data_IF_492913060826
#
_entry.id   IF_492913060826
#
_cell.length_a   1.000
_cell.length_b   1.000
_cell.length_c   1.000
_cell.angle_alpha   90.00
_cell.angle_beta   90.00
_cell.angle_gamma   90.00
#
_symmetry.space_group_name_H-M   'P 1'
#
loop_
_entity.id
_entity.type
_entity.pdbx_description
1 polymer ?
#
# COMPACT_ATOMS: atom_id res chain seq x y z
N UNK A 1 9.68 -15.14 1.60
CA UNK A 1 10.12 -16.66 1.70
C UNK A 1 11.01 -16.25 2.67
N UNK A 2 12.07 -16.17 2.11
CA UNK A 2 13.84 -15.96 2.68
C UNK A 2 13.70 -15.06 4.04
N UNK A 3 13.12 -13.91 3.85
CA UNK A 3 13.57 -12.97 5.54
C UNK A 3 12.36 -13.66 6.20
N UNK A 4 11.27 -14.20 5.72
CA UNK A 4 9.69 -14.81 7.08
C UNK A 4 10.96 -15.77 7.29
N UNK A 5 11.66 -17.11 6.89
CA UNK A 5 12.07 -17.85 7.34
C UNK A 5 13.48 -17.37 8.33
N UNK A 6 14.46 -16.52 7.63
CA UNK A 6 15.27 -16.03 8.57
C UNK A 6 14.51 -15.71 9.89
N UNK A 7 13.51 -14.81 9.76
CA UNK A 7 12.91 -14.16 11.12
C UNK A 7 12.56 -15.42 12.19
N UNK A 8 12.33 -16.15 11.18
CA UNK A 8 11.25 -17.22 12.38
C UNK A 8 12.94 -18.62 13.05
N UNK A 9 13.33 -18.32 12.02
CA UNK A 9 14.87 -19.16 12.80
C UNK A 9 15.36 -18.48 13.75
N UNK A 10 15.03 -17.06 14.23
CA UNK A 10 15.86 -16.31 15.80
C UNK A 10 15.60 -17.44 16.75
N UNK A 11 16.83 -17.48 17.92
CA UNK A 11 16.35 -18.03 19.08
C UNK A 11 15.03 -18.05 19.71
N UNK A 12 14.64 -16.43 19.82
CA UNK A 12 12.90 -16.54 20.51
C UNK A 12 12.13 -17.08 19.94
N UNK A 13 12.11 -17.68 18.29
CA UNK A 13 11.13 -18.59 18.32
C UNK A 13 11.17 -19.77 18.35
N UNK A 14 12.38 -20.48 19.38
CA UNK A 14 12.71 -21.86 19.23
C UNK A 14 11.30 -22.37 20.09
N UNK A 15 10.95 -21.33 20.90
CA UNK A 15 9.71 -22.44 21.74
C UNK A 15 8.32 -22.44 21.15
N UNK A 16 8.66 -21.63 20.43
CA UNK A 16 6.93 -21.46 19.64
C UNK A 16 6.86 -22.10 17.75
N UNK A 17 8.11 -22.30 17.28
CA UNK A 17 8.00 -22.69 16.32
C UNK A 17 8.24 -24.10 15.93
N UNK A 18 7.12 -24.50 14.93
CA UNK A 18 7.25 -26.26 14.80
C UNK A 18 7.69 -26.52 13.33
N UNK A 19 7.73 -27.45 12.80
CA UNK A 19 8.36 -27.85 11.49
C UNK A 19 7.47 -26.75 10.30
N UNK A 20 8.22 -26.16 9.19
CA UNK A 20 7.42 -25.47 8.55
C UNK A 20 5.90 -25.85 7.62
N UNK A 21 5.02 -25.33 7.74
CA UNK A 21 3.83 -25.82 7.06
C UNK A 21 4.17 -25.71 5.42
N UNK A 22 4.02 -24.18 4.76
CA UNK A 22 4.18 -24.14 3.64
C UNK A 22 4.85 -22.69 3.63
N UNK A 23 5.92 -23.14 2.42
CA UNK A 23 6.21 -23.74 1.61
C UNK A 23 6.89 -24.85 1.21
N UNK A 24 7.76 -25.23 2.76
CA UNK A 24 8.21 -25.81 3.06
C UNK A 24 9.35 -26.56 3.28
N UNK A 25 10.08 -26.99 3.53
CA UNK A 25 11.97 -26.58 3.79
C UNK A 25 12.76 -27.04 2.57
N UNK A 26 11.87 -27.87 1.68
CA UNK A 26 12.27 -28.53 0.26
C UNK A 26 12.34 -27.20 -0.66
N UNK A 27 11.71 -26.29 -0.45
CA UNK A 27 11.77 -25.23 -1.91
C UNK A 27 12.37 -24.21 -1.12
N UNK A 28 13.57 -24.73 -1.79
CA UNK A 28 14.92 -23.72 -1.77
C UNK A 28 15.76 -23.16 -2.74
N UNK A 29 15.39 -23.31 -3.92
CA UNK A 29 15.75 -22.86 -5.56
C UNK A 29 14.70 -21.34 -5.33
N UNK A 30 15.23 -20.61 -6.00
CA UNK A 30 14.62 -19.23 -6.57
C UNK A 30 13.34 -19.86 -7.44
N UNK A 31 13.58 -20.77 -8.86
CA UNK A 31 12.66 -21.01 -9.39
C UNK A 31 11.71 -21.82 -8.40
N UNK A 32 11.74 -22.74 -7.79
CA UNK A 32 10.72 -23.14 -6.52
C UNK A 32 10.28 -22.35 -5.81
N UNK A 33 10.53 -21.29 -5.43
CA UNK A 33 10.18 -20.46 -4.52
C UNK A 33 9.13 -19.67 -5.34
N UNK A 34 9.50 -19.49 -6.85
CA UNK A 34 8.44 -18.25 -7.77
C UNK A 34 7.29 -19.01 -8.34
N UNK A 35 7.65 -20.25 -8.12
CA UNK A 35 6.24 -21.22 -8.51
C UNK A 35 5.48 -21.02 -7.43
N UNK A 36 5.87 -21.96 -6.13
CA UNK A 36 5.02 -21.56 -4.98
C UNK A 36 4.08 -20.00 -5.17
N UNK A 37 5.10 -18.84 -5.05
CA UNK A 37 4.15 -17.98 -4.89
C UNK A 37 3.19 -17.56 -6.36
N UNK A 38 3.73 -17.88 -7.29
CA UNK A 38 2.44 -17.56 -8.23
C UNK A 38 1.36 -18.58 -7.70
N UNK A 39 1.00 -20.24 -7.60
CA UNK A 39 0.76 -20.48 -6.98
C UNK A 39 -0.68 -19.89 -5.48
N UNK A 40 0.07 -19.68 -5.11
CA UNK A 40 -0.48 -19.25 -3.56
C UNK A 40 -0.48 -17.85 -3.10
N UNK A 41 -0.12 -16.91 -4.40
CA UNK A 41 -0.12 -15.65 -4.20
C UNK A 41 -1.58 -15.65 -4.03
N UNK A 42 -1.87 -14.33 -2.88
CA UNK A 42 -3.17 -13.72 -2.85
C UNK A 42 -3.39 -12.30 -2.46
N UNK A 43 -4.45 -11.75 -2.82
CA UNK A 43 -4.60 -10.11 -2.55
C UNK A 43 -4.79 -9.88 -1.16
N UNK A 44 -4.21 -9.02 -0.48
CA UNK A 44 -4.64 -8.52 0.79
C UNK A 44 -5.75 -7.89 0.53
N UNK A 45 -6.70 -7.56 -0.60
CA UNK A 45 -7.57 -7.16 -0.12
C UNK A 45 -7.66 -5.83 -0.47
N UNK A 46 -6.67 -4.96 -1.11
CA UNK A 46 -6.24 -3.89 -1.33
C UNK A 46 -6.16 -2.98 -2.74
N UNK A 47 -7.09 -3.25 -3.45
CA UNK A 47 -7.16 -2.63 -4.78
C UNK A 47 -7.33 -1.15 -4.71
N UNK A 48 -6.49 -0.17 -5.48
CA UNK A 48 -6.58 1.20 -5.63
C UNK A 48 -6.35 1.69 -6.85
N UNK A 49 -6.50 2.88 -7.58
CA UNK A 49 -5.69 3.68 -8.33
C UNK A 49 -6.42 3.83 -9.66
N UNK A 50 -7.37 3.12 -10.24
CA UNK A 50 -8.01 2.40 -11.03
C UNK A 50 -9.01 3.99 -11.82
N UNK A 51 -9.07 5.28 -10.86
CA UNK A 51 -9.77 6.57 -11.14
C UNK A 51 -8.07 7.26 -11.14
N UNK A 52 -7.26 7.26 -11.05
CA UNK A 52 -6.12 8.20 -10.57
C UNK A 52 -6.13 9.18 -10.55
N UNK A 53 -5.59 9.83 -9.35
CA UNK A 53 -5.40 11.36 -9.25
C UNK A 53 -4.26 11.75 -9.52
N UNK A 54 -4.06 13.13 -10.28
CA UNK A 54 -3.43 13.43 -10.94
C UNK A 54 -3.34 15.10 -12.05
N UNK A 55 -2.17 15.68 -12.66
CA UNK A 55 -1.94 16.99 -12.93
C UNK A 55 -3.35 16.68 -13.98
N UNK A 56 -4.30 18.33 -14.35
CA UNK A 56 -5.11 17.96 -15.83
C UNK A 56 -3.72 17.84 -17.00
N UNK A 57 -2.70 17.84 -17.09
CA UNK A 57 -2.06 17.24 -18.46
C UNK A 57 -1.41 15.77 -18.11
N UNK A 58 -1.71 15.19 -17.52
CA UNK A 58 -1.70 13.84 -17.02
C UNK A 58 -2.18 13.01 -17.64
N UNK A 59 -1.67 12.59 -18.94
CA UNK A 59 -3.03 11.72 -19.67
C UNK A 59 -3.57 10.46 -19.24
N UNK A 60 -2.94 10.09 -17.84
CA UNK A 60 -3.22 8.99 -17.13
C UNK A 60 -4.34 9.80 -15.89
N UNK A 61 -4.93 10.63 -15.80
CA UNK A 61 -5.31 10.93 -14.58
C UNK A 61 -6.65 11.16 -14.98
N UNK A 62 -7.65 10.47 -14.10
CA UNK A 62 -9.06 10.35 -14.18
C UNK A 62 -9.45 11.42 -13.36
N UNK A 63 -9.00 12.01 -11.95
CA UNK A 63 -9.24 13.40 -11.38
C UNK A 63 -8.09 14.07 -11.19
N UNK A 64 -9.06 15.54 -10.97
CA UNK A 64 -7.53 16.43 -10.50
C UNK A 64 -7.41 16.93 -8.75
N UNK A 65 -6.47 17.11 -8.85
CA UNK A 65 -6.13 17.23 -7.14
C UNK A 65 -7.49 17.85 -6.21
N UNK A 66 -8.54 18.41 -6.47
CA UNK A 66 -9.34 18.43 -5.90
C UNK A 66 -11.03 17.52 -6.28
N UNK A 67 -10.20 16.19 -6.68
CA UNK A 67 -10.81 15.16 -6.81
C UNK A 67 -12.13 15.09 -8.04
N UNK A 68 -11.74 16.34 -8.58
CA UNK A 68 -13.06 16.50 -9.74
C UNK A 68 -12.63 15.66 -11.39
N UNK A 69 -13.81 14.74 -11.48
CA UNK A 69 -13.92 14.16 -12.88
C UNK A 69 -12.73 15.57 -14.18
N UNK A 70 -12.05 14.80 -14.88
CA UNK A 70 -11.17 15.56 -15.65
C UNK A 70 -12.27 15.75 -16.89
N UNK A 71 -12.42 16.82 -17.60
CA UNK A 71 -13.47 16.89 -18.66
C UNK A 71 -14.75 16.59 -18.04
N UNK A 72 -15.50 16.25 -17.07
CA UNK A 72 -16.81 16.46 -16.47
C UNK A 72 -17.35 17.43 -15.44
N UNK A 73 -18.28 18.65 -15.50
CA UNK A 73 -18.73 18.88 -14.63
C UNK A 73 -19.25 18.09 -13.74
N UNK A 74 -19.21 18.91 -12.28
CA UNK A 74 -20.19 18.45 -11.05
C UNK A 74 -20.06 17.01 -11.14
N UNK A 75 -19.07 16.61 -11.31
CA UNK A 75 -18.56 14.58 -10.72
C UNK A 75 -17.36 14.89 -10.33
N UNK A 76 -17.48 14.13 -9.15
CA UNK A 76 -16.16 13.74 -8.18
C UNK A 76 -15.84 12.24 -7.85
N UNK A 77 -14.89 11.86 -7.65
CA UNK A 77 -14.74 10.71 -6.86
C UNK A 77 -13.88 10.53 -6.27
N UNK A 78 -14.48 9.73 -4.61
CA UNK A 78 -13.45 10.22 -3.56
C UNK A 78 -13.84 9.27 -2.92
N UNK A 79 -12.51 7.54 -3.40
CA UNK A 79 -12.34 6.93 -2.79
C UNK A 79 -10.94 6.26 -3.18
N UNK A 80 -10.26 4.93 -3.07
CA UNK A 80 -9.01 4.35 -3.23
C UNK A 80 -8.95 4.28 -4.62
N UNK A 81 -10.03 4.34 -5.32
CA UNK A 81 -9.72 4.17 -6.75
C UNK A 81 -8.98 5.47 -7.43
N UNK A 82 -9.08 6.65 -6.30
CA UNK A 82 -7.98 7.62 -6.99
C UNK A 82 -6.63 8.10 -6.66
N UNK A 83 -6.36 6.81 -5.87
CA UNK A 83 -4.98 7.10 -5.39
C UNK A 83 -3.67 6.91 -6.29
N UNK A 84 -2.83 7.68 -6.49
CA UNK A 84 -1.50 7.23 -7.42
C UNK A 84 -1.05 6.66 -7.46
N UNK A 85 -0.67 6.38 -6.27
CA UNK A 85 -0.15 4.86 -5.79
C UNK A 85 -0.43 4.20 -4.64
N UNK A 86 -0.56 3.27 -4.25
CA UNK A 86 -0.76 2.41 -3.29
C UNK A 86 0.17 2.83 -2.35
N UNK A 87 -0.46 2.97 -0.90
CA UNK A 87 0.08 3.13 0.66
C UNK A 87 0.89 2.49 1.26
N UNK A 88 1.94 2.46 1.80
CA UNK A 88 2.63 1.35 2.79
C UNK A 88 1.92 0.62 3.83
N UNK A 89 0.64 1.50 4.12
CA UNK A 89 0.04 0.64 5.12
C UNK A 89 -1.59 0.01 4.36
N UNK A 90 -2.60 -0.15 5.24
CA UNK A 90 -3.64 -0.98 4.76
C UNK A 90 -4.49 0.40 4.32
N UNK A 91 -5.34 0.06 3.30
CA UNK A 91 -6.26 1.14 2.54
C UNK A 91 -7.09 1.59 3.33
N UNK A 92 -7.87 1.48 4.66
CA UNK A 92 -8.86 1.93 5.38
C UNK A 92 -8.86 3.02 5.77
N UNK A 93 -7.52 3.55 6.16
CA UNK A 93 -7.29 4.67 6.92
C UNK A 93 -7.30 5.72 5.77
N UNK A 94 -6.31 5.67 4.85
CA UNK A 94 -6.38 6.98 3.91
C UNK A 94 -7.80 6.79 2.89
N UNK A 95 -8.63 5.77 2.45
CA UNK A 95 -9.55 6.27 1.86
C UNK A 95 -10.62 6.68 2.78
N UNK A 96 -10.61 6.78 4.40
CA UNK A 96 -11.25 7.78 4.99
C UNK A 96 -10.88 8.78 4.96
N UNK A 97 -9.39 9.35 4.77
CA UNK A 97 -8.86 10.64 5.04
C UNK A 97 -9.21 11.40 3.57
N UNK A 98 -9.21 10.44 2.60
CA UNK A 98 -9.75 11.01 0.90
C UNK A 98 -11.20 11.14 1.42
N UNK A 99 -12.40 10.70 2.06
CA UNK A 99 -13.30 10.80 1.73
C UNK A 99 -13.86 12.82 2.84
N UNK A 100 -13.15 12.49 3.74
CA UNK A 100 -13.09 13.73 4.29
C UNK A 100 -12.54 14.89 3.97
N UNK A 101 -11.39 14.88 3.05
CA UNK A 101 -10.50 15.88 2.27
C UNK A 101 -11.97 16.35 1.19
N UNK A 102 -12.14 15.30 0.28
CA UNK A 102 -12.93 15.21 -0.41
C UNK A 102 -14.65 16.07 0.32
N UNK A 103 -15.00 16.15 1.17
CA UNK A 103 -16.36 16.93 2.06
C UNK A 103 -15.37 18.37 2.10
N UNK A 104 -14.46 18.50 2.39
CA UNK A 104 -14.01 19.94 2.57
C UNK A 104 -13.70 20.62 1.01
N UNK A 105 -13.39 20.07 0.20
CA UNK A 105 -13.25 20.55 -1.21
C UNK A 105 -15.07 21.05 -1.83
N UNK A 106 -15.67 19.85 -1.60
CA UNK A 106 -17.19 19.96 -1.96
C UNK A 106 -17.86 21.10 -0.71
N UNK A 107 -17.76 21.45 0.31
CA UNK A 107 -17.79 22.27 1.05
C UNK A 107 -17.47 23.88 0.73
N UNK A 108 -16.23 23.65 0.04
CA UNK A 108 -15.48 24.95 0.19
C UNK A 108 -14.79 25.45 1.40
N UNK A 109 -14.25 23.99 2.58
CA UNK A 109 -13.74 24.56 3.22
C UNK A 109 -12.20 24.49 3.11
N UNK A 110 -11.41 25.07 3.80
CA UNK A 110 -9.88 25.13 4.06
C UNK A 110 -9.43 23.77 4.77
N UNK A 111 -8.84 23.12 3.88
CA UNK A 111 -8.27 21.75 4.74
C UNK A 111 -7.14 21.94 5.68
N UNK A 112 -7.21 20.75 6.19
CA UNK A 112 -6.29 21.23 7.37
C UNK A 112 -4.71 21.34 6.74
N UNK A 113 -3.49 22.54 8.06
CA UNK A 113 -2.16 22.61 6.95
C UNK A 113 -1.84 20.90 7.46
N UNK A 114 -0.73 20.54 6.71
CA UNK A 114 0.10 19.31 6.39
C UNK A 114 0.53 18.82 7.77
N UNK A 115 0.81 17.59 7.98
CA UNK A 115 1.59 17.21 9.54
C UNK A 115 2.85 17.14 8.66
N UNK A 116 3.64 18.03 9.80
CA UNK A 116 5.25 18.24 9.55
C UNK A 116 6.03 16.89 10.40
N UNK A 117 4.82 15.68 10.80
CA UNK A 117 6.03 15.31 11.13
C UNK A 117 6.55 13.83 10.54
N UNK A 118 7.83 13.62 10.67
CA UNK A 118 8.32 12.70 10.17
C UNK A 118 8.51 11.34 10.86
N UNK A 119 8.30 9.93 10.24
CA UNK A 119 8.69 8.69 11.00
C UNK A 119 10.41 8.65 11.09
N UNK A 120 10.54 8.07 11.82
CA UNK A 120 11.58 7.32 12.55
C UNK A 120 12.18 6.55 11.46
N UNK A 121 13.18 6.96 10.94
CA UNK A 121 14.22 5.83 10.12
C UNK A 121 15.10 5.39 10.99
N UNK A 122 15.17 3.98 11.29
CA UNK A 122 16.48 3.31 11.62
C UNK A 122 17.80 3.85 10.90
N UNK A 123 18.72 4.37 11.29
CA UNK A 123 19.86 4.89 10.34
C UNK A 123 20.93 3.56 9.93
N UNK A 124 20.85 2.59 10.39
CA UNK A 124 21.18 1.51 9.97
C UNK A 124 20.33 0.52 8.68
N UNK A 125 19.17 0.93 8.35
CA UNK A 125 18.37 -0.16 7.37
C UNK A 125 18.94 -0.56 6.78
N UNK A 126 19.94 0.05 5.64
CA UNK A 126 20.36 -0.37 4.50
C UNK A 126 21.42 -1.83 5.34
N UNK A 127 21.70 -2.05 6.54
CA UNK A 127 22.31 -3.24 6.67
C UNK A 127 21.87 -4.06 7.97
N UNK A 128 21.03 -3.59 8.40
CA UNK A 128 19.88 -4.07 9.96
C UNK A 128 18.71 -5.19 9.49
N UNK A 129 18.46 -4.18 8.21
CA UNK A 129 16.70 -4.35 7.55
C UNK A 129 16.75 -4.79 6.19
N UNK A 130 17.85 -5.35 5.90
CA UNK A 130 17.71 -6.51 4.95
C UNK A 130 17.24 -8.08 5.08
#
# INVERSE_FOLDING_TARGET
VRLTREIFSQAAFDPYRGREIQPGAHVTSDEAIDDFIREHAESAYHPCGTCKMGSANDNMAVVDPECRVIGVEGLRVADSSIFPRITNGNLNAPSIMVGEKASDHILGRQPLSPSNLEPWINPRWRVSDR
#
